data_IF_040172592744
#
_entry.id   IF_040172592744
#
_cell.length_a   1.000
_cell.length_b   1.000
_cell.length_c   1.000
_cell.angle_alpha   90.00
_cell.angle_beta   90.00
_cell.angle_gamma   90.00
#
_symmetry.space_group_name_H-M   'P 1'
#
loop_
_entity.id
_entity.type
_entity.pdbx_description
1 polymer ?
#
# COMPACT_ATOMS: atom_id res chain seq x y z
N UNK A 1 74.56 -22.86 -6.40
CA UNK A 1 75.41 -21.53 -6.84
C UNK A 1 74.38 -20.44 -7.51
N UNK A 2 73.71 -19.94 -6.80
CA UNK A 2 74.44 -18.52 -6.74
C UNK A 2 74.26 -17.48 -8.34
N UNK A 3 73.69 -16.82 -7.80
CA UNK A 3 73.55 -15.30 -8.29
C UNK A 3 73.98 -14.67 -9.57
N UNK A 4 74.16 -13.76 -10.24
CA UNK A 4 73.88 -12.75 -11.19
C UNK A 4 72.51 -11.85 -11.47
N UNK A 5 73.68 -10.31 -10.67
CA UNK A 5 72.66 -9.24 -11.23
C UNK A 5 73.95 -8.82 -11.77
N UNK A 6 73.48 -7.40 -12.51
CA UNK A 6 72.09 -6.48 -13.22
C UNK A 6 73.26 -5.70 -14.03
N UNK A 7 72.12 -5.12 -15.18
CA UNK A 7 72.39 -3.45 -14.97
C UNK A 7 71.39 -3.22 -16.37
N UNK A 8 70.62 -1.94 -16.28
CA UNK A 8 69.88 -1.69 -17.19
C UNK A 8 70.84 -0.36 -17.88
N UNK A 9 70.49 -0.29 -19.02
CA UNK A 9 70.53 1.24 -20.21
C UNK A 9 69.44 0.49 -21.70
N UNK A 10 68.65 1.38 -21.98
CA UNK A 10 67.89 3.13 -21.48
C UNK A 10 67.88 3.50 -22.66
N UNK A 11 66.33 3.25 -23.18
CA UNK A 11 66.05 4.69 -24.36
C UNK A 11 65.17 4.32 -24.57
N UNK A 12 63.98 5.02 -23.44
CA UNK A 12 63.02 5.77 -24.42
C UNK A 12 62.32 6.31 -26.21
N UNK A 13 61.01 5.72 -25.77
CA UNK A 13 59.90 6.87 -26.23
C UNK A 13 58.18 6.41 -26.27
N UNK A 14 57.75 6.91 -26.10
CA UNK A 14 56.30 7.19 -25.78
C UNK A 14 55.38 6.65 -26.50
N UNK A 15 54.55 5.60 -26.40
CA UNK A 15 52.88 6.00 -27.31
C UNK A 15 51.82 5.30 -26.23
N UNK A 16 51.18 6.35 -26.05
CA UNK A 16 49.64 6.21 -25.78
C UNK A 16 49.04 5.47 -25.06
N UNK A 17 48.75 5.61 -23.99
CA UNK A 17 47.46 5.74 -22.99
C UNK A 17 45.98 5.45 -23.84
N UNK A 18 45.49 5.05 -23.78
CA UNK A 18 44.16 4.52 -24.25
C UNK A 18 42.67 3.55 -23.35
N UNK A 19 42.74 4.57 -22.27
CA UNK A 19 41.66 3.75 -21.28
C UNK A 19 40.42 4.25 -22.43
N UNK A 20 39.50 3.13 -22.64
CA UNK A 20 38.72 3.53 -23.16
C UNK A 20 37.48 3.15 -22.00
N UNK A 21 36.92 4.57 -21.35
CA UNK A 21 36.19 4.67 -20.21
C UNK A 21 34.82 4.61 -21.13
N UNK A 22 33.66 3.85 -21.44
CA UNK A 22 32.29 3.67 -21.55
C UNK A 22 31.48 4.70 -20.83
N UNK A 23 31.11 5.71 -20.99
CA UNK A 23 30.23 6.90 -20.76
C UNK A 23 28.78 6.49 -20.74
N UNK A 24 28.32 5.80 -19.76
CA UNK A 24 26.81 4.91 -19.49
C UNK A 24 26.40 6.93 -19.52
N UNK A 25 25.53 6.42 -20.67
CA UNK A 25 24.41 7.61 -20.21
C UNK A 25 23.69 7.78 -19.38
N UNK A 26 23.91 8.56 -18.42
CA UNK A 26 23.24 9.00 -16.85
C UNK A 26 21.81 9.11 -17.76
N UNK A 27 21.05 8.50 -17.17
CA UNK A 27 19.09 8.74 -17.95
C UNK A 27 18.88 10.36 -16.67
N UNK A 28 19.31 11.26 -17.70
CA UNK A 28 18.23 12.59 -17.17
C UNK A 28 17.08 12.36 -16.78
N UNK A 29 16.75 12.10 -15.43
CA UNK A 29 15.40 12.14 -14.82
C UNK A 29 14.96 13.35 -14.92
N UNK A 30 13.76 13.72 -15.67
CA UNK A 30 13.07 14.67 -15.63
C UNK A 30 12.64 15.05 -14.40
N UNK A 31 12.36 16.84 -13.86
CA UNK A 31 11.98 17.21 -12.32
C UNK A 31 10.55 16.22 -12.06
N UNK A 32 10.41 15.94 -10.85
CA UNK A 32 9.35 15.46 -10.71
C UNK A 32 8.36 16.68 -10.35
N UNK A 33 7.47 16.85 -11.47
CA UNK A 33 6.39 18.08 -11.24
C UNK A 33 5.26 17.29 -10.14
N UNK A 34 4.93 18.33 -9.41
CA UNK A 34 4.22 18.10 -8.59
C UNK A 34 2.65 17.68 -8.98
N UNK A 35 1.93 16.66 -8.57
CA UNK A 35 0.63 16.26 -9.39
C UNK A 35 -0.62 17.71 -8.59
N UNK A 36 -0.95 18.03 -10.01
CA UNK A 36 -2.29 18.68 -10.02
C UNK A 36 -3.16 18.65 -9.02
N UNK A 37 -3.79 19.48 -8.32
CA UNK A 37 -4.80 18.93 -7.07
C UNK A 37 -6.15 17.79 -7.45
N UNK A 38 -6.39 18.02 -8.55
CA UNK A 38 -7.16 17.18 -9.22
C UNK A 38 -6.94 15.34 -9.05
N UNK A 39 -4.98 15.07 -9.82
CA UNK A 39 -4.23 13.81 -9.31
C UNK A 39 -3.93 13.28 -8.64
N UNK A 40 -4.40 14.01 -6.98
CA UNK A 40 -4.12 13.17 -5.90
C UNK A 40 -5.15 11.99 -5.80
N UNK A 41 -4.61 11.01 -5.85
CA UNK A 41 -5.33 9.88 -5.74
C UNK A 41 -6.11 9.68 -4.42
N UNK A 42 -5.74 9.95 -3.51
CA UNK A 42 -6.54 9.52 -2.60
C UNK A 42 -6.59 11.24 -1.44
N UNK A 43 -7.39 11.69 -1.10
CA UNK A 43 -7.48 12.20 0.24
C UNK A 43 -7.87 11.96 1.59
N UNK A 44 -6.62 12.48 2.51
CA UNK A 44 -7.25 12.27 3.77
C UNK A 44 -7.68 13.31 5.01
N UNK A 45 -9.15 12.87 5.59
CA UNK A 45 -9.11 13.86 6.54
C UNK A 45 -9.46 13.22 7.94
N UNK A 46 -9.43 13.70 9.19
CA UNK A 46 -9.47 13.25 10.25
C UNK A 46 -11.38 13.16 10.54
N UNK A 47 -11.76 11.85 11.04
CA UNK A 47 -12.44 11.42 11.73
C UNK A 47 -12.28 12.71 13.00
N UNK A 48 -13.38 13.19 13.56
CA UNK A 48 -13.80 13.59 15.17
C UNK A 48 -14.00 13.20 15.77
N UNK A 49 -12.88 12.98 16.58
CA UNK A 49 -13.03 12.42 18.01
C UNK A 49 -12.04 10.85 18.05
N UNK A 50 -11.42 10.69 16.99
CA UNK A 50 -10.49 9.84 16.34
C UNK A 50 -9.51 9.51 15.92
N UNK A 51 -8.77 8.43 16.07
CA UNK A 51 -7.28 8.57 15.11
C UNK A 51 -7.46 8.08 14.18
N UNK A 52 -8.85 8.05 13.30
CA UNK A 52 -8.53 7.23 11.95
C UNK A 52 -9.10 9.19 11.04
N UNK A 53 -8.83 8.26 10.08
CA UNK A 53 -8.56 8.89 8.62
C UNK A 53 -10.24 8.24 7.30
N UNK A 54 -10.80 9.58 7.40
CA UNK A 54 -11.31 9.68 6.20
C UNK A 54 -10.73 9.47 4.93
N UNK A 55 -10.67 8.30 4.01
CA UNK A 55 -9.83 8.51 2.19
C UNK A 55 -11.36 8.48 1.38
N UNK A 56 -11.43 9.61 0.53
CA UNK A 56 -11.76 10.11 -0.25
C UNK A 56 -10.88 9.56 -2.05
N UNK A 57 -11.03 9.03 -2.84
CA UNK A 57 -10.94 8.76 -3.66
C UNK A 57 -10.85 9.33 -4.82
N UNK A 58 -10.44 9.98 -5.52
CA UNK A 58 -10.47 10.40 -7.07
C UNK A 58 -10.95 9.28 -8.00
N UNK A 59 -11.70 9.29 -9.18
CA UNK A 59 -12.49 8.63 -9.62
C UNK A 59 -11.01 7.39 -10.56
N UNK A 60 -10.05 8.12 -11.16
CA UNK A 60 -9.23 7.36 -11.83
C UNK A 60 -8.67 6.10 -10.70
N UNK A 61 -8.29 6.54 -9.59
CA UNK A 61 -7.92 5.77 -8.56
C UNK A 61 -9.03 4.55 -8.21
N UNK A 62 -10.38 4.89 -7.98
CA UNK A 62 -11.64 4.10 -7.47
C UNK A 62 -11.63 3.14 -9.05
N UNK A 63 -11.39 3.58 -9.92
CA UNK A 63 -10.79 3.00 -11.33
C UNK A 63 -10.22 1.65 -10.81
N UNK A 64 -8.65 2.25 -10.74
CA UNK A 64 -7.75 1.27 -10.42
C UNK A 64 -7.25 0.08 -9.86
N UNK A 65 -8.16 0.68 -8.44
CA UNK A 65 -7.71 -0.82 -7.89
C UNK A 65 -8.75 -1.65 -7.59
N UNK A 66 -10.02 -1.68 -8.67
CA UNK A 66 -11.10 -2.41 -8.86
C UNK A 66 -11.92 -3.19 -7.99
N UNK A 67 -12.58 -1.88 -6.08
CA UNK A 67 -12.82 -2.10 -5.34
C UNK A 67 -14.22 -3.02 -5.49
N UNK A 68 -14.23 -3.98 -4.70
CA UNK A 68 -15.49 -4.73 -4.54
C UNK A 68 -15.73 -4.33 -3.19
N UNK A 69 -17.28 -4.58 -3.29
CA UNK A 69 -17.99 -4.29 -1.69
C UNK A 69 -18.75 -5.44 -1.19
N UNK A 70 -19.71 -6.10 -0.54
CA UNK A 70 -20.77 -6.89 0.35
C UNK A 70 -21.27 -6.42 1.72
N UNK A 71 -22.15 -7.29 2.01
CA UNK A 71 -22.67 -6.26 2.98
C UNK A 71 -22.73 -7.40 4.25
N UNK A 72 -22.44 -6.68 5.67
CA UNK A 72 -22.47 -7.12 6.85
C UNK A 72 -23.91 -8.25 6.79
N UNK A 73 -24.49 -8.97 7.58
CA UNK A 73 -25.80 -10.11 7.83
C UNK A 73 -25.48 -10.19 9.07
N UNK A 74 -26.86 -10.49 9.35
CA UNK A 74 -26.66 -11.67 10.69
C UNK A 74 -27.20 -13.08 10.07
N UNK A 75 -26.65 -14.06 10.70
CA UNK A 75 -27.09 -15.37 10.23
C UNK A 75 -28.30 -15.69 10.57
N UNK A 76 -28.94 -16.30 10.21
CA UNK A 76 -30.38 -16.51 10.07
C UNK A 76 -30.63 -18.05 11.45
N UNK A 77 -29.70 -18.45 11.93
CA UNK A 77 -29.73 -19.84 12.94
C UNK A 77 -29.46 -18.99 14.28
N UNK A 78 -28.35 -18.73 14.33
CA UNK A 78 -27.44 -18.25 15.74
C UNK A 78 -28.13 -16.63 15.65
N UNK A 79 -28.31 -15.57 15.00
CA UNK A 79 -28.43 -14.02 15.43
C UNK A 79 -27.53 -13.26 15.30
N UNK A 80 -25.52 -14.55 15.12
CA UNK A 80 -25.12 -13.24 15.04
C UNK A 80 -24.61 -12.58 14.05
N UNK A 81 -23.67 -11.50 14.21
CA UNK A 81 -23.25 -10.69 13.41
C UNK A 81 -22.33 -11.34 12.32
N UNK A 82 -22.40 -11.50 11.07
CA UNK A 82 -21.33 -11.76 10.03
C UNK A 82 -20.81 -10.68 8.85
N UNK A 83 -19.49 -11.15 8.80
CA UNK A 83 -19.29 -10.19 7.32
C UNK A 83 -18.32 -11.07 6.54
N UNK A 84 -17.88 -10.75 5.06
CA UNK A 84 -17.12 -11.75 4.60
C UNK A 84 -15.54 -11.69 4.99
N UNK A 85 -15.02 -12.98 5.34
CA UNK A 85 -13.50 -12.74 5.84
C UNK A 85 -12.80 -11.87 5.01
N UNK A 86 -13.18 -11.87 3.52
CA UNK A 86 -11.94 -10.76 2.54
C UNK A 86 -12.48 -9.47 2.69
N UNK A 87 -13.41 -8.93 3.78
CA UNK A 87 -13.39 -7.60 4.50
C UNK A 87 -12.22 -7.71 5.65
N UNK A 88 -12.20 -8.50 6.21
CA UNK A 88 -11.38 -8.19 7.48
C UNK A 88 -10.19 -7.93 7.68
N UNK A 89 -9.24 -7.05 8.03
CA UNK A 89 -8.22 -6.21 7.93
C UNK A 89 -7.56 -6.62 9.25
N UNK A 90 -6.42 -6.35 9.58
CA UNK A 90 -5.82 -6.96 10.98
C UNK A 90 -4.12 -5.65 10.53
N UNK A 91 -4.56 -4.59 11.40
CA UNK A 91 -3.03 -4.16 11.83
C UNK A 91 -2.15 -4.31 12.58
N UNK A 92 -0.98 -3.60 12.56
CA UNK A 92 0.03 -4.38 12.98
C UNK A 92 0.21 -4.63 14.61
N UNK A 93 -0.90 -4.08 15.42
CA UNK A 93 -1.40 -4.40 16.77
C UNK A 93 -2.23 -6.20 16.96
N UNK A 94 -2.80 -6.34 15.82
CA UNK A 94 -3.50 -7.54 15.91
C UNK A 94 -5.12 -7.36 15.99
N UNK A 95 -5.30 -6.03 16.41
CA UNK A 95 -6.47 -5.48 16.16
C UNK A 95 -7.35 -5.52 14.55
N UNK A 96 -8.68 -5.71 14.60
CA UNK A 96 -9.51 -6.04 13.35
C UNK A 96 -10.34 -5.21 12.64
N UNK A 97 -10.56 -5.02 11.38
CA UNK A 97 -10.88 -3.55 10.59
C UNK A 97 -11.61 -3.78 9.60
N UNK A 98 -12.64 -3.21 9.45
CA UNK A 98 -13.22 -3.47 7.74
C UNK A 98 -13.41 -1.91 7.39
N UNK A 99 -13.58 -1.45 6.15
CA UNK A 99 -13.51 -0.08 5.16
C UNK A 99 -15.02 -0.25 4.93
N UNK A 100 -15.69 0.75 5.21
CA UNK A 100 -17.71 1.04 5.29
C UNK A 100 -17.36 2.43 4.38
N UNK A 101 -18.33 2.06 4.16
CA UNK A 101 -18.73 3.37 2.62
C UNK A 101 -19.71 3.89 3.46
N UNK A 102 -19.21 5.27 3.54
CA UNK A 102 -19.37 6.73 3.80
C UNK A 102 -20.11 7.60 3.18
N UNK A 103 -19.62 7.54 1.72
CA UNK A 103 -19.98 8.36 0.29
C UNK A 103 -19.75 8.08 -0.46
N UNK A 104 -19.85 8.36 -1.64
CA UNK A 104 -19.14 8.26 -3.32
C UNK A 104 -17.91 8.46 -3.34
N UNK A 105 -16.91 7.17 -3.39
CA UNK A 105 -15.97 7.00 -3.36
C UNK A 105 -15.06 7.20 -1.61
N UNK A 106 -15.79 7.24 -0.73
CA UNK A 106 -15.69 7.76 0.17
C UNK A 106 -15.31 6.56 1.18
N UNK A 107 -14.23 6.43 1.86
CA UNK A 107 -14.38 4.77 2.96
C UNK A 107 -13.43 5.17 5.03
N UNK A 108 -13.91 4.80 5.07
CA UNK A 108 -13.40 5.06 6.64
C UNK A 108 -13.58 3.45 7.31
N UNK A 109 -12.62 3.28 7.70
CA UNK A 109 -12.29 2.32 8.58
C UNK A 109 -13.36 2.16 10.12
N UNK A 110 -13.62 1.04 10.27
CA UNK A 110 -14.49 0.33 11.87
C UNK A 110 -14.05 -0.87 12.48
N UNK A 111 -13.94 -0.52 13.64
CA UNK A 111 -13.23 -1.57 14.18
C UNK A 111 -14.42 -3.00 14.71
N UNK A 112 -14.07 -4.02 14.08
CA UNK A 112 -15.01 -5.25 14.21
C UNK A 112 -14.16 -6.21 15.56
N UNK A 113 -14.56 -6.78 16.00
CA UNK A 113 -14.56 -7.95 16.49
C UNK A 113 -14.46 -9.45 16.27
N UNK A 114 -13.62 -10.10 16.00
CA UNK A 114 -13.85 -11.33 15.62
C UNK A 114 -14.23 -12.18 16.25
N UNK A 115 -15.42 -13.16 16.59
CA UNK A 115 -15.66 -14.12 17.16
C UNK A 115 -14.98 -15.70 16.93
N UNK A 116 -15.51 -16.22 15.51
CA UNK A 116 -14.47 -17.35 14.66
C UNK A 116 -14.93 -16.57 12.89
N UNK A 117 -13.69 -17.19 12.08
CA UNK A 117 -13.67 -17.18 11.28
C UNK A 117 -14.28 -19.21 10.29
N UNK A 118 -15.14 -19.14 9.32
CA UNK A 118 -15.65 -20.37 9.04
C UNK A 118 -15.40 -19.93 7.60
N UNK A 119 -14.69 -20.44 6.55
CA UNK A 119 -14.23 -20.60 5.24
C UNK A 119 -14.46 -18.82 5.08
N UNK A 120 -15.37 -18.63 4.09
CA UNK A 120 -15.43 -16.89 3.48
C UNK A 120 -16.16 -16.14 4.75
N UNK A 121 -16.59 -16.73 5.89
CA UNK A 121 -17.31 -15.72 6.47
C UNK A 121 -16.58 -15.53 7.84
N UNK A 122 -16.63 -14.56 8.46
CA UNK A 122 -16.34 -14.43 9.99
C UNK A 122 -17.83 -13.77 10.57
N UNK A 123 -17.45 -14.63 11.53
CA UNK A 123 -18.91 -14.36 12.69
C UNK A 123 -18.12 -13.51 13.53
N UNK A 124 -18.93 -12.23 13.86
CA UNK A 124 -18.28 -10.57 14.91
C UNK A 124 -19.01 -10.95 16.09
N UNK A 125 -18.66 -10.59 16.77
CA UNK A 125 -19.24 -10.02 18.56
C UNK A 125 -19.19 -8.56 18.22
N UNK A 126 -18.75 -7.87 17.96
CA UNK A 126 -18.99 -6.22 17.52
C UNK A 126 -18.48 -6.25 16.40
N UNK A 127 -19.27 -5.16 15.40
CA UNK A 127 -19.00 -4.43 14.83
C UNK A 127 -20.07 -3.43 13.87
N UNK A 128 -19.73 -2.93 12.10
CA UNK A 128 -20.91 -2.46 11.72
C UNK A 128 -22.14 -3.13 11.89
N UNK A 129 -23.48 -2.49 12.20
CA UNK A 129 -25.02 -2.80 11.78
C UNK A 129 -25.10 -3.69 10.66
N UNK A 130 -26.05 -4.74 10.84
CA UNK A 130 -26.37 -5.73 9.79
C UNK A 130 -26.76 -4.90 8.66
N UNK A 131 -26.25 -4.84 7.25
CA UNK A 131 -26.48 -4.63 5.97
C UNK A 131 -25.78 -3.29 6.12
N UNK A 132 -24.76 -3.12 6.73
CA UNK A 132 -23.66 -2.45 6.27
C UNK A 132 -22.60 -2.48 4.99
N UNK A 133 -22.76 -1.98 3.92
CA UNK A 133 -22.02 -2.40 2.70
C UNK A 133 -20.38 -2.09 3.56
N UNK A 134 -19.23 -2.98 2.98
CA UNK A 134 -18.10 -3.08 3.44
C UNK A 134 -17.42 -3.33 2.21
N UNK A 135 -15.75 -3.06 2.16
CA UNK A 135 -15.48 -3.09 1.36
C UNK A 135 -14.81 -4.40 1.44
N UNK A 136 -14.45 -5.28 0.50
CA UNK A 136 -14.03 -6.61 0.50
C UNK A 136 -12.51 -6.76 -0.29
N UNK A 137 -12.74 -6.77 -1.57
CA UNK A 137 -11.14 -6.68 -2.58
C UNK A 137 -10.93 -4.83 -2.26
N UNK A 138 -9.63 -4.61 -1.89
CA UNK A 138 -8.88 -3.36 -2.68
C UNK A 138 -9.43 -2.56 -0.91
N UNK A 139 -9.79 -3.64 0.23
CA UNK A 139 -9.97 -2.98 1.82
C UNK A 139 -8.21 -2.74 1.85
N UNK A 140 -7.30 -3.92 1.57
CA UNK A 140 -5.79 -3.48 2.01
C UNK A 140 -5.08 -2.10 1.45
N UNK A 141 -5.10 -2.07 -0.16
CA UNK A 141 -5.20 -0.49 -0.90
C UNK A 141 -5.64 0.45 0.02
N UNK A 142 -6.71 0.30 0.47
CA UNK A 142 -7.47 1.94 1.35
C UNK A 142 -6.52 1.67 2.36
N UNK A 143 -5.95 0.88 2.94
CA UNK A 143 -5.17 0.15 4.50
C UNK A 143 -4.00 1.69 4.21
N UNK A 144 -3.66 0.68 3.21
CA UNK A 144 -2.30 1.68 2.52
C UNK A 144 -2.23 2.90 2.36
N UNK A 145 -3.94 3.14 1.78
CA UNK A 145 -3.81 4.71 1.54
C UNK A 145 -3.75 5.38 2.88
N UNK A 146 -4.53 5.19 3.56
CA UNK A 146 -4.69 5.62 5.19
C UNK A 146 -3.90 5.82 5.80
N UNK A 147 -2.59 5.22 6.10
CA UNK A 147 -1.55 4.64 6.69
C UNK A 147 -0.64 5.51 6.17
N UNK A 148 -0.71 5.45 4.81
CA UNK A 148 0.42 6.12 3.79
C UNK A 148 1.03 7.21 4.39
N UNK A 149 2.37 6.92 4.94
CA UNK A 149 3.14 7.90 5.31
C UNK A 149 4.31 8.80 4.10
N UNK A 150 3.42 9.44 3.73
CA UNK A 150 3.50 10.62 2.77
C UNK A 150 4.54 11.27 3.02
N UNK A 151 6.14 10.80 2.57
CA UNK A 151 7.08 11.67 2.76
C UNK A 151 7.60 12.26 2.10
#
# INVERSE_FOLDING_TARGET
MTTTTPRVRGLMVLTVLGLLTQALPACSQPPSEAPAAGDVAASLEEVPGTDLKRITLNERAAGNIGLQTSTTKLDAKSGKLTAPYLAILYDSEGKTWVYTIAGPRVYVRQSVTVDRIDGELATLSDGPAPGTTVVTLGAEELFGAELDVAS
#
